data_IF_425005284860
#
_entry.id   IF_425005284860
#
_cell.length_a   1.000
_cell.length_b   1.000
_cell.length_c   1.000
_cell.angle_alpha   90.00
_cell.angle_beta   90.00
_cell.angle_gamma   90.00
#
_symmetry.space_group_name_H-M   'P 1'
#
loop_
_entity.id
_entity.type
_entity.pdbx_description
1 polymer ?
#
# COMPACT_ATOMS: atom_id res chain seq x y z
N UNK A 1 5.89 68.07 -22.68
CA UNK A 1 6.71 66.90 -22.66
C UNK A 1 6.00 65.56 -22.18
N UNK A 2 5.85 64.68 -23.20
CA UNK A 2 5.04 63.23 -23.15
C UNK A 2 6.23 62.71 -21.86
N UNK A 3 5.60 62.47 -20.79
CA UNK A 3 6.40 61.41 -20.18
C UNK A 3 6.03 59.85 -20.40
N UNK A 4 6.60 59.52 -21.01
CA UNK A 4 7.02 57.98 -21.34
C UNK A 4 6.75 57.02 -20.34
N UNK A 5 6.73 56.37 -19.47
CA UNK A 5 6.20 55.06 -18.15
C UNK A 5 6.33 53.91 -19.27
N UNK A 6 7.45 53.20 -18.98
CA UNK A 6 8.15 52.28 -19.69
C UNK A 6 7.15 51.09 -18.66
N UNK A 7 6.36 50.56 -18.97
CA UNK A 7 5.78 49.32 -18.38
C UNK A 7 6.75 48.27 -18.20
N UNK A 8 7.63 48.65 -17.07
CA UNK A 8 8.37 46.77 -16.80
C UNK A 8 8.14 46.25 -16.10
N UNK A 9 7.63 44.72 -16.44
CA UNK A 9 6.60 44.02 -15.82
C UNK A 9 7.78 43.32 -14.93
N UNK A 10 7.77 43.08 -13.62
CA UNK A 10 9.11 42.68 -12.59
C UNK A 10 8.17 41.55 -12.36
N UNK A 11 8.09 40.31 -12.86
CA UNK A 11 7.55 39.55 -12.52
C UNK A 11 8.56 38.24 -13.56
N UNK A 12 8.61 37.02 -12.67
CA UNK A 12 7.73 36.78 -11.50
C UNK A 12 8.91 37.50 -10.04
N UNK A 13 8.01 37.68 -8.79
CA UNK A 13 8.72 38.39 -7.72
C UNK A 13 8.82 37.12 -6.79
N UNK A 14 9.52 37.76 -5.69
CA UNK A 14 10.13 36.24 -4.56
C UNK A 14 8.79 35.91 -4.12
N UNK A 15 7.61 36.35 -3.72
CA UNK A 15 6.57 36.59 -3.43
C UNK A 15 5.51 35.48 -4.42
N UNK A 16 5.55 35.00 -5.26
CA UNK A 16 5.07 34.44 -6.35
C UNK A 16 4.94 32.84 -5.98
N UNK A 17 6.61 32.47 -5.50
CA UNK A 17 6.72 31.24 -5.27
C UNK A 17 5.86 30.62 -4.03
N UNK A 18 6.33 31.60 -3.21
CA UNK A 18 5.79 31.57 -1.56
C UNK A 18 3.99 31.78 -1.67
N UNK A 19 3.81 32.54 -2.25
CA UNK A 19 1.85 32.45 -2.74
C UNK A 19 1.37 30.86 -3.42
N UNK A 20 2.37 30.73 -4.61
CA UNK A 20 1.99 29.32 -5.00
C UNK A 20 2.18 28.02 -4.31
N UNK A 21 2.75 28.16 -3.36
CA UNK A 21 3.16 27.35 -2.53
C UNK A 21 2.11 26.84 -1.53
N UNK A 22 1.57 28.36 -0.98
CA UNK A 22 0.47 28.36 0.23
C UNK A 22 -1.05 27.59 -0.25
N UNK A 23 -1.00 28.16 -1.73
CA UNK A 23 -2.28 27.87 -1.96
C UNK A 23 -2.65 26.91 -2.74
N UNK A 24 -1.18 25.64 -2.89
CA UNK A 24 -1.21 24.13 -3.49
C UNK A 24 -1.10 23.70 -2.06
N UNK A 25 -0.86 24.13 -0.79
CA UNK A 25 -0.83 23.57 0.08
C UNK A 25 -2.21 23.21 1.09
N UNK A 26 -3.08 24.70 0.37
CA UNK A 26 -4.00 24.37 1.10
C UNK A 26 -5.03 23.78 -0.35
N UNK A 27 -4.73 23.24 -1.51
CA UNK A 27 -5.19 22.11 -1.94
C UNK A 27 -5.12 21.19 -1.37
N UNK A 28 -3.57 20.54 -1.25
CA UNK A 28 -3.58 19.31 -0.82
C UNK A 28 -4.25 19.31 0.67
N UNK A 29 -4.30 20.05 1.54
CA UNK A 29 -4.85 19.74 2.35
C UNK A 29 -6.71 19.38 2.21
N UNK A 30 -6.90 20.10 1.51
CA UNK A 30 -8.62 20.26 0.73
C UNK A 30 -9.00 18.63 0.53
N UNK A 31 -8.02 17.99 -0.33
CA UNK A 31 -7.85 16.78 -0.62
C UNK A 31 -7.79 15.77 0.38
N UNK A 32 -6.93 15.93 0.89
CA UNK A 32 -6.25 15.24 1.99
C UNK A 32 -5.54 14.11 1.76
N UNK A 33 -4.33 14.87 1.03
CA UNK A 33 -2.83 14.27 0.24
C UNK A 33 -1.87 15.32 0.61
N UNK A 34 -0.72 14.81 0.92
CA UNK A 34 0.36 15.36 1.45
C UNK A 34 0.57 16.36 0.27
N UNK A 35 1.35 17.55 0.36
CA UNK A 35 1.60 18.95 -0.27
C UNK A 35 2.70 18.05 -1.66
N UNK A 36 3.54 17.15 -1.14
CA UNK A 36 4.30 16.70 -2.17
C UNK A 36 4.04 15.68 -3.18
N UNK A 37 2.64 15.19 -2.54
CA UNK A 37 2.30 14.27 -3.54
C UNK A 37 1.52 14.99 -4.83
N UNK A 38 0.69 16.16 -4.01
CA UNK A 38 -0.02 16.57 -5.45
C UNK A 38 0.92 17.99 -6.46
N UNK A 39 2.05 18.43 -5.36
CA UNK A 39 2.87 19.79 -6.48
C UNK A 39 4.35 18.73 -6.90
N UNK A 40 4.65 17.43 -6.29
CA UNK A 40 5.72 16.79 -6.86
C UNK A 40 7.13 17.52 -6.89
N UNK A 41 6.82 18.86 -5.79
CA UNK A 41 8.01 19.31 -5.23
C UNK A 41 9.14 18.73 -4.26
N UNK A 42 10.03 18.31 -3.89
CA UNK A 42 10.51 17.36 -3.33
C UNK A 42 11.79 18.54 -2.38
N UNK A 43 12.07 19.78 -3.20
CA UNK A 43 13.18 20.75 -2.95
C UNK A 43 13.36 21.52 -1.03
N UNK A 44 12.33 20.72 -0.74
CA UNK A 44 12.43 21.56 0.80
C UNK A 44 12.81 20.12 1.77
N UNK A 45 12.25 19.03 1.66
CA UNK A 45 11.84 17.78 2.63
C UNK A 45 12.93 16.55 2.33
N UNK A 46 13.15 16.62 3.59
CA UNK A 46 13.77 15.12 4.23
C UNK A 46 13.38 13.74 4.06
N UNK A 47 14.15 13.16 3.98
CA UNK A 47 13.68 11.48 4.20
C UNK A 47 12.56 11.96 4.89
N UNK A 48 12.56 11.65 6.20
CA UNK A 48 12.09 11.60 7.41
C UNK A 48 10.15 12.10 7.11
N UNK A 49 9.90 13.04 6.52
CA UNK A 49 8.88 14.04 6.57
C UNK A 49 8.21 13.29 5.10
N UNK A 50 8.96 12.83 3.76
CA UNK A 50 8.78 12.19 3.03
C UNK A 50 8.19 10.95 2.98
N UNK A 51 8.70 10.42 3.86
CA UNK A 51 8.08 9.19 4.56
C UNK A 51 6.92 9.73 5.57
N UNK A 52 6.79 10.15 6.00
CA UNK A 52 5.20 10.08 6.83
C UNK A 52 4.47 10.82 5.81
N UNK A 53 4.58 11.63 4.97
CA UNK A 53 3.65 12.43 4.47
C UNK A 53 2.80 11.12 3.59
N UNK A 54 4.25 9.83 2.99
CA UNK A 54 3.58 8.91 2.19
C UNK A 54 3.04 7.76 3.27
N UNK A 55 3.27 7.72 4.22
CA UNK A 55 2.25 6.70 5.30
C UNK A 55 1.03 7.60 5.59
N UNK A 56 0.98 8.92 5.78
CA UNK A 56 -0.49 9.52 6.13
C UNK A 56 -1.43 9.28 4.38
N UNK A 57 -0.82 9.47 3.45
CA UNK A 57 -1.46 9.46 2.10
C UNK A 57 -1.93 8.08 2.16
N UNK A 58 -0.63 7.13 2.35
CA UNK A 58 -1.79 5.20 1.80
C UNK A 58 -2.89 5.14 2.82
N UNK A 59 -3.00 5.83 4.52
CA UNK A 59 -3.81 5.65 5.30
C UNK A 59 -5.09 6.00 4.60
N UNK A 60 -5.27 7.09 4.16
CA UNK A 60 -6.36 7.96 2.98
C UNK A 60 -6.79 7.06 1.89
N UNK A 61 -5.65 6.63 1.26
CA UNK A 61 -5.87 5.61 -0.11
C UNK A 61 -6.77 4.28 0.40
N UNK A 62 -6.63 3.53 1.68
CA UNK A 62 -6.61 2.70 1.88
C UNK A 62 -8.43 2.96 2.34
N UNK A 63 -8.87 4.26 3.14
CA UNK A 63 -10.23 4.10 3.20
C UNK A 63 -10.83 3.97 1.99
N UNK A 64 -10.12 5.47 0.28
CA UNK A 64 -11.08 5.06 -0.66
C UNK A 64 -10.97 3.93 -0.97
N UNK A 65 -10.26 2.73 -1.29
CA UNK A 65 -10.20 1.44 -1.67
C UNK A 65 -10.93 0.93 -0.90
N UNK A 66 -11.79 1.02 0.34
CA UNK A 66 -12.63 0.10 1.45
C UNK A 66 -13.83 0.93 0.48
N UNK A 67 -14.39 2.29 0.72
CA UNK A 67 -15.35 2.79 0.13
C UNK A 67 -15.64 2.18 -1.18
N UNK A 68 -14.84 2.06 -2.39
CA UNK A 68 -14.92 1.31 -3.34
C UNK A 68 -15.45 -0.33 -3.35
N UNK A 69 -14.78 -0.53 -2.50
CA UNK A 69 -15.01 -2.07 -2.52
C UNK A 69 -16.56 -2.05 -1.98
N UNK A 70 -16.65 -1.66 -0.63
CA UNK A 70 -18.78 -1.58 0.02
C UNK A 70 -19.36 -1.09 -1.37
N UNK A 71 -19.16 -0.06 -1.46
CA UNK A 71 -20.21 0.86 -2.65
C UNK A 71 -20.38 0.28 -3.84
N UNK A 72 -19.02 0.08 -4.26
CA UNK A 72 -19.39 -0.74 -5.68
C UNK A 72 -18.65 -2.34 -6.05
N UNK A 73 -17.78 -2.52 -5.37
CA UNK A 73 -16.93 -3.87 -6.01
C UNK A 73 -18.15 -4.73 -5.65
N UNK A 74 -18.40 -4.87 -3.98
CA UNK A 74 -19.27 -6.22 -3.69
C UNK A 74 -20.86 -5.69 -3.89
N UNK A 75 -21.55 -4.81 -4.41
CA UNK A 75 -22.91 -4.59 -4.86
C UNK A 75 -22.66 -5.47 -6.30
N UNK A 76 -21.72 -5.00 -7.41
CA UNK A 76 -21.62 -5.84 -8.43
C UNK A 76 -21.44 -7.23 -8.53
N UNK A 77 -20.63 -7.48 -7.52
CA UNK A 77 -20.41 -8.83 -7.20
C UNK A 77 -21.44 -10.03 -6.83
N UNK A 78 -22.15 -9.65 -5.80
CA UNK A 78 -23.31 -10.23 -5.58
C UNK A 78 -24.56 -9.88 -6.35
N UNK A 79 -24.74 -8.56 -7.30
CA UNK A 79 -25.63 -9.18 -8.38
C UNK A 79 -25.42 -9.92 -9.44
N UNK A 80 -23.60 -9.83 -9.69
CA UNK A 80 -23.63 -10.77 -10.47
C UNK A 80 -23.45 -12.54 -10.20
N UNK A 81 -23.39 -12.71 -8.78
CA UNK A 81 -23.38 -14.06 -8.25
C UNK A 81 -24.89 -14.82 -8.63
N UNK A 82 -25.94 -13.68 -7.99
CA UNK A 82 -27.16 -14.18 -7.89
C UNK A 82 -27.35 -14.92 -9.00
N UNK A 83 -26.82 -13.43 -10.50
CA UNK A 83 -27.46 -14.18 -11.72
C UNK A 83 -26.70 -15.22 -11.96
N UNK A 84 -25.42 -15.48 -11.95
CA UNK A 84 -24.72 -16.47 -12.19
C UNK A 84 -25.23 -18.07 -11.77
N UNK A 85 -26.07 -17.84 -10.68
CA UNK A 85 -26.60 -19.02 -9.60
C UNK A 85 -27.98 -19.22 -10.66
N UNK A 86 -28.60 -18.56 -10.52
CA UNK A 86 -30.30 -18.66 -10.85
C UNK A 86 -30.18 -18.89 -12.87
N UNK A 87 -28.70 -18.62 -13.49
CA UNK A 87 -28.50 -18.80 -14.83
C UNK A 87 -27.56 -20.57 -14.84
N UNK A 88 -27.69 -20.88 -13.58
CA UNK A 88 -26.58 -22.44 -13.93
C UNK A 88 -25.46 -22.67 -14.30
N UNK A 89 -24.55 -20.99 -14.35
CA UNK A 89 -23.03 -21.02 -14.55
C UNK A 89 -22.38 -21.27 -13.42
N UNK A 90 -22.99 -21.18 -12.07
CA UNK A 90 -22.38 -21.51 -10.90
C UNK A 90 -23.22 -22.64 -10.34
N UNK A 91 -22.94 -23.93 -9.72
CA UNK A 91 -23.50 -24.75 -8.99
C UNK A 91 -23.70 -24.74 -7.57
N UNK A 92 -24.33 -24.14 -7.07
CA UNK A 92 -24.42 -23.34 -5.54
C UNK A 92 -26.13 -23.53 -5.53
N UNK A 93 -26.30 -23.70 -4.33
CA UNK A 93 -27.75 -23.85 -3.83
C UNK A 93 -28.17 -22.73 -3.38
N UNK A 94 -29.04 -21.96 -3.71
CA UNK A 94 -29.43 -20.89 -4.03
C UNK A 94 -29.92 -19.98 -2.42
N UNK A 95 -30.43 -21.39 -1.92
CA UNK A 95 -30.90 -20.82 -0.34
C UNK A 95 -29.46 -20.64 0.37
N UNK A 96 -28.24 -20.80 0.11
CA UNK A 96 -26.96 -20.35 0.50
C UNK A 96 -26.17 -18.95 0.30
N UNK A 97 -27.02 -18.33 -0.85
CA UNK A 97 -26.92 -17.12 -1.26
C UNK A 97 -26.23 -16.20 -0.27
N UNK A 98 -26.16 -15.63 1.03
CA UNK A 98 -26.01 -14.88 1.41
C UNK A 98 -24.77 -15.37 2.65
N UNK A 99 -24.49 -16.95 2.45
CA UNK A 99 -23.20 -17.24 3.18
C UNK A 99 -22.20 -17.55 1.73
N UNK A 100 -22.54 -17.48 0.71
CA UNK A 100 -21.59 -17.41 -0.65
C UNK A 100 -21.43 -15.93 -0.78
N UNK A 101 -22.51 -14.64 -0.81
CA UNK A 101 -22.16 -13.61 -0.96
C UNK A 101 -21.26 -12.83 0.07
N UNK A 102 -21.20 -13.39 1.46
CA UNK A 102 -20.54 -12.63 2.38
C UNK A 102 -19.07 -13.25 2.62
N UNK A 103 -18.93 -14.43 2.29
CA UNK A 103 -17.28 -15.25 2.17
C UNK A 103 -16.49 -14.58 1.33
N UNK A 104 -16.85 -13.92 0.46
CA UNK A 104 -15.37 -13.68 -0.17
C UNK A 104 -14.80 -12.16 0.35
N UNK A 105 -13.63 -12.34 0.05
CA UNK A 105 -12.41 -11.40 0.41
C UNK A 105 -12.08 -10.71 -0.63
N UNK A 106 -12.00 -9.58 -0.69
CA UNK A 106 -11.56 -8.29 -1.82
C UNK A 106 -10.42 -7.69 -1.38
N UNK A 107 -9.14 -7.85 -1.44
CA UNK A 107 -8.13 -7.80 -1.53
C UNK A 107 -7.50 -6.50 -2.45
N UNK A 108 -7.38 -5.28 -2.35
CA UNK A 108 -7.13 -4.21 -2.76
C UNK A 108 -5.83 -4.12 -3.36
N UNK A 109 -5.00 -3.53 -4.20
CA UNK A 109 -3.68 -2.90 -4.75
C UNK A 109 -3.10 -2.61 -3.36
N UNK A 110 -1.90 -3.42 -3.00
CA UNK A 110 -1.07 -3.07 -2.50
C UNK A 110 -0.10 -1.57 -2.73
N UNK A 111 0.74 -1.44 -1.39
CA UNK A 111 1.30 -0.31 -1.67
C UNK A 111 2.51 -0.62 -1.71
N UNK A 112 3.95 0.12 -2.53
CA UNK A 112 5.12 -0.15 -2.26
C UNK A 112 5.84 0.32 -1.12
N UNK A 113 6.48 -1.06 -0.48
CA UNK A 113 7.29 -0.33 0.66
C UNK A 113 8.21 0.81 0.33
N UNK A 114 8.10 1.72 1.33
CA UNK A 114 8.95 3.15 1.36
C UNK A 114 10.10 2.44 2.25
N UNK A 115 10.52 1.35 3.69
CA UNK A 115 11.87 0.75 3.69
C UNK A 115 11.79 -0.80 3.95
N UNK A 116 11.40 -1.35 2.99
CA UNK A 116 11.80 -2.67 2.88
C UNK A 116 12.27 -3.53 3.58
N UNK A 117 13.53 -3.01 4.38
CA UNK A 117 14.13 -3.91 5.51
C UNK A 117 13.68 -3.62 6.92
N UNK A 118 13.06 -2.51 7.24
CA UNK A 118 12.36 -1.67 8.29
C UNK A 118 10.85 -2.70 8.60
N UNK A 119 10.13 -2.56 7.24
CA UNK A 119 8.96 -3.04 6.90
C UNK A 119 8.74 -4.53 7.16
N UNK A 120 9.78 -5.09 6.47
CA UNK A 120 9.99 -6.88 7.26
C UNK A 120 10.22 -7.18 8.43
N UNK A 121 11.06 -6.48 8.90
CA UNK A 121 12.12 -6.63 10.37
C UNK A 121 10.59 -6.41 11.20
N UNK A 122 9.89 -5.29 11.09
CA UNK A 122 8.31 -5.01 11.74
C UNK A 122 7.13 -6.35 12.03
N UNK A 123 7.28 -6.69 10.66
CA UNK A 123 6.52 -8.17 10.26
C UNK A 123 6.92 -9.41 11.09
N UNK A 124 8.06 -9.37 10.68
CA UNK A 124 8.82 -10.79 11.85
C UNK A 124 8.33 -10.40 13.39
N UNK A 125 8.48 -9.16 13.76
CA UNK A 125 8.43 -9.14 15.05
C UNK A 125 6.73 -9.09 15.33
N UNK A 126 6.11 -8.86 14.56
CA UNK A 126 5.04 -8.47 14.64
C UNK A 126 4.27 -10.14 14.83
N UNK A 127 4.65 -10.98 14.06
CA UNK A 127 4.30 -12.37 13.73
C UNK A 127 4.64 -13.28 14.92
N UNK A 128 5.88 -12.50 15.43
CA UNK A 128 6.92 -13.49 16.86
C UNK A 128 5.62 -13.25 18.38
N UNK A 129 5.20 -12.01 17.97
CA UNK A 129 4.50 -11.55 18.98
C UNK A 129 3.16 -12.22 19.32
N UNK A 130 2.47 -12.20 18.05
CA UNK A 130 0.96 -12.61 17.30
C UNK A 130 -0.12 -11.50 17.48
N UNK A 131 1.37 -10.48 17.22
CA UNK A 131 0.02 -9.05 16.90
C UNK A 131 0.02 -9.05 15.06
N UNK A 132 0.18 -9.35 14.74
CA UNK A 132 -0.39 -9.64 13.35
C UNK A 132 -0.16 -11.24 12.66
N UNK A 133 -0.96 -11.91 11.72
CA UNK A 133 -0.95 -12.79 11.10
C UNK A 133 -0.22 -13.34 10.14
N UNK A 134 -0.16 -14.36 9.40
CA UNK A 134 0.28 -14.47 7.79
C UNK A 134 -0.66 -13.83 7.01
N UNK A 135 -2.04 -14.00 7.61
CA UNK A 135 -3.18 -13.36 6.25
C UNK A 135 -3.09 -12.22 6.12
N UNK A 136 -2.48 -11.46 7.54
CA UNK A 136 -2.46 -9.27 7.56
C UNK A 136 -1.49 -9.38 6.59
N UNK A 137 -0.60 -9.99 6.72
CA UNK A 137 1.02 -9.62 5.74
C UNK A 137 0.20 -10.03 4.34
N UNK A 138 0.16 -11.14 3.83
CA UNK A 138 -0.64 -11.65 2.39
C UNK A 138 -1.54 -10.66 1.79
N UNK A 139 -2.37 -9.99 2.64
CA UNK A 139 -3.29 -9.10 2.35
C UNK A 139 -2.65 -7.67 1.76
N UNK A 140 -1.85 -7.50 2.72
CA UNK A 140 -1.26 -5.96 2.93
C UNK A 140 0.00 -6.48 1.22
N UNK A 141 0.03 -7.03 0.89
CA UNK A 141 0.81 -7.81 -0.52
C UNK A 141 0.00 -8.25 -1.53
N UNK A 142 -1.36 -7.85 -1.53
CA UNK A 142 -2.59 -7.96 -2.39
C UNK A 142 -2.32 -9.64 -2.69
N UNK A 143 -2.24 -10.09 -1.91
CA UNK A 143 -2.46 -11.39 -2.06
C UNK A 143 -3.30 -12.35 -1.19
N UNK A 144 -3.66 -13.89 -1.10
CA UNK A 144 -4.58 -14.78 -0.64
C UNK A 144 -3.58 -15.08 -0.21
N UNK A 145 -3.55 -16.04 1.58
CA UNK A 145 -3.06 -16.51 2.10
C UNK A 145 -3.16 -18.21 1.57
N UNK A 146 -3.82 -19.10 1.13
CA UNK A 146 -4.04 -20.31 0.95
C UNK A 146 -3.45 -19.82 -0.82
N UNK A 147 -3.49 -19.18 -1.88
CA UNK A 147 -2.93 -19.16 -3.16
C UNK A 147 -0.94 -18.87 -2.93
N UNK A 148 -0.81 -18.24 -1.67
CA UNK A 148 0.77 -18.20 -1.00
C UNK A 148 1.05 -19.37 -0.87
N UNK A 149 0.39 -19.99 0.17
CA UNK A 149 1.03 -21.46 0.71
C UNK A 149 0.81 -22.14 -0.62
N UNK A 150 -0.03 -23.03 -1.10
CA UNK A 150 -0.55 -23.63 -2.07
C UNK A 150 1.01 -23.30 -3.37
N UNK A 151 1.39 -22.10 -3.58
CA UNK A 151 2.60 -21.40 -4.76
C UNK A 151 3.53 -21.99 -4.15
N UNK A 152 3.71 -21.67 -2.65
CA UNK A 152 5.23 -22.15 -1.53
C UNK A 152 5.62 -23.93 -1.74
N UNK A 153 4.32 -24.35 -1.64
CA UNK A 153 4.28 -25.87 -1.43
C UNK A 153 5.05 -26.71 -3.04
N UNK A 154 4.57 -25.64 -3.73
CA UNK A 154 5.07 -26.19 -5.39
C UNK A 154 6.49 -25.75 -5.77
N UNK A 155 6.71 -24.48 -5.12
CA UNK A 155 7.78 -24.26 -5.22
C UNK A 155 9.22 -25.19 -4.45
N UNK A 156 8.65 -25.89 -2.94
CA UNK A 156 9.69 -26.73 -2.72
C UNK A 156 9.29 -27.66 -3.15
N UNK A 157 8.68 -28.35 -3.74
CA UNK A 157 7.84 -29.86 -4.68
C UNK A 157 9.44 -29.60 -5.79
N UNK A 158 9.00 -28.34 -6.63
CA UNK A 158 9.95 -28.36 -7.81
C UNK A 158 11.22 -28.05 -7.43
N UNK A 159 11.59 -27.68 -6.15
CA UNK A 159 13.26 -27.04 -5.99
C UNK A 159 14.04 -28.61 -5.46
N UNK A 160 13.05 -29.48 -4.69
CA UNK A 160 13.39 -31.11 -4.93
C UNK A 160 13.75 -31.72 -6.19
N UNK A 161 13.20 -31.79 -6.99
CA UNK A 161 13.29 -32.37 -8.35
C UNK A 161 14.15 -32.03 -8.74
N UNK A 162 14.67 -30.96 -8.93
CA UNK A 162 15.76 -29.99 -9.82
C UNK A 162 17.40 -30.24 -8.38
N UNK A 163 17.20 -30.98 -6.98
CA UNK A 163 18.41 -30.26 -6.06
C UNK A 163 18.75 -29.68 -6.25
N UNK A 164 17.46 -28.43 -5.58
CA UNK A 164 18.53 -27.16 -5.43
C UNK A 164 17.81 -26.99 -4.45
N UNK A 165 18.45 -25.89 -3.19
CA UNK A 165 18.05 -25.71 -1.95
C UNK A 165 17.51 -24.33 -1.92
N UNK A 166 16.25 -24.11 -1.21
CA UNK A 166 15.69 -22.95 -1.32
C UNK A 166 16.21 -22.13 0.13
N UNK A 167 16.69 -20.64 -0.11
CA UNK A 167 17.16 -20.17 0.38
C UNK A 167 16.22 -19.20 1.40
N UNK A 168 14.74 -19.78 1.51
CA UNK A 168 13.60 -19.27 2.52
C UNK A 168 13.41 -20.68 3.55
N UNK A 169 12.83 -20.27 4.63
CA UNK A 169 12.75 -21.63 5.38
C UNK A 169 11.32 -21.50 5.19
N UNK A 170 10.92 -22.48 4.94
CA UNK A 170 9.42 -22.93 5.07
C UNK A 170 8.63 -22.19 6.18
N UNK A 171 7.11 -21.61 6.36
CA UNK A 171 6.61 -21.67 7.87
C UNK A 171 6.94 -22.44 8.83
N UNK A 172 7.06 -21.88 9.37
CA UNK A 172 7.28 -22.71 11.40
C UNK A 172 8.72 -23.37 11.75
N UNK A 173 9.53 -22.68 10.78
CA UNK A 173 10.93 -23.41 11.11
C UNK A 173 11.14 -21.65 12.09
N UNK A 174 12.25 -22.22 12.80
CA UNK A 174 12.67 -21.02 13.94
C UNK A 174 13.68 -20.24 13.15
N UNK A 175 13.57 -18.52 13.31
CA UNK A 175 14.05 -17.75 12.63
C UNK A 175 15.45 -17.70 13.60
N UNK A 176 16.16 -17.58 12.67
CA UNK A 176 17.53 -16.86 13.34
C UNK A 176 17.56 -15.96 14.35
N UNK A 177 17.34 -15.63 15.59
CA UNK A 177 17.68 -15.08 16.35
C UNK A 177 18.56 -13.92 16.56
N UNK A 178 19.76 -14.23 15.56
CA UNK A 178 20.89 -13.47 15.10
C UNK A 178 21.14 -12.66 13.92
N UNK A 179 20.02 -11.84 13.31
CA UNK A 179 20.58 -10.86 12.70
C UNK A 179 21.36 -9.37 13.57
N UNK A 180 22.62 -9.60 13.86
CA UNK A 180 23.28 -8.48 14.66
C UNK A 180 23.08 -7.34 14.15
N UNK A 181 21.94 -6.53 14.64
CA UNK A 181 21.64 -4.95 14.18
C UNK A 181 23.03 -4.15 14.35
N UNK A 182 24.26 -4.39 13.77
CA UNK A 182 25.01 -3.16 14.24
C UNK A 182 24.68 -2.15 13.03
N UNK A 183 23.15 -1.44 13.69
CA UNK A 183 23.33 0.03 12.93
C UNK A 183 24.54 0.70 13.18
N UNK A 184 25.63 0.77 12.36
CA UNK A 184 26.20 2.28 12.67
C UNK A 184 25.46 3.31 12.25
N UNK A 185 25.70 4.03 13.84
CA UNK A 185 25.20 5.46 13.82
C UNK A 185 27.10 6.31 13.64
N UNK A 186 27.03 6.60 12.46
CA UNK A 186 27.92 7.07 12.06
C UNK A 186 27.67 8.76 11.75
N UNK A 187 27.34 9.65 13.09
CA UNK A 187 27.23 10.64 12.98
C UNK A 187 28.71 11.23 12.99
N UNK A 188 28.88 12.11 11.96
CA UNK A 188 30.16 12.37 11.10
C UNK A 188 29.72 13.74 11.83
N UNK A 189 30.07 14.71 12.62
CA UNK A 189 30.95 15.43 13.24
C UNK A 189 30.99 16.79 11.66
#
# INVERSE_FOLDING_TARGET
>A
GMDFKAFDPTHPTSAFDSFTTSVLRSIASGLNISYHSLSNDLTSVNYSSIRQGALEDRSMYQIYQQFVIEHFVNPVFQSWLEMAISTGRINLPIGKFDKFSNSVNFIPRSFAWIDPLKEMQSNVLGLQNGTISYSDIAAAYGRDTEELFEQHQKEIELAKQYGIELAYQPFGAKLPVEANIQGGDNEDE
#
